data_IF_256727451309
#
_entry.id   IF_256727451309
#
_cell.length_a   1.000
_cell.length_b   1.000
_cell.length_c   1.000
_cell.angle_alpha   90.00
_cell.angle_beta   90.00
_cell.angle_gamma   90.00
#
_symmetry.space_group_name_H-M   'P 1'
#
loop_
_entity.id
_entity.type
_entity.pdbx_description
1 polymer ?
#
# COMPACT_ATOMS: atom_id res chain seq x y z
N UNK A 1 23.97 -19.83 17.67
CA UNK A 1 23.05 -18.85 17.59
C UNK A 1 23.22 -17.75 16.54
N UNK A 2 22.63 -17.97 15.34
CA UNK A 2 23.01 -16.69 14.48
C UNK A 2 22.25 -15.43 14.91
N UNK A 3 23.02 -14.11 15.05
CA UNK A 3 22.71 -13.08 15.64
C UNK A 3 22.89 -12.17 14.35
N UNK A 4 21.77 -11.30 14.55
CA UNK A 4 20.82 -10.42 13.26
C UNK A 4 21.12 -8.75 13.15
N UNK A 5 21.80 -8.59 12.49
CA UNK A 5 22.56 -7.02 12.45
C UNK A 5 21.40 -6.01 11.55
N UNK A 6 21.04 -5.38 11.79
CA UNK A 6 19.94 -4.13 11.19
C UNK A 6 20.44 -3.05 11.11
N UNK A 7 20.79 -1.85 10.34
CA UNK A 7 21.30 -0.79 10.64
C UNK A 7 20.37 0.59 9.74
N UNK A 8 19.45 0.85 9.61
CA UNK A 8 18.77 2.68 9.29
C UNK A 8 19.20 3.67 9.54
N UNK A 9 19.64 4.42 8.40
CA UNK A 9 20.05 5.33 7.99
C UNK A 9 19.46 6.03 7.60
N UNK A 10 18.63 7.44 8.05
CA UNK A 10 17.48 8.20 8.24
C UNK A 10 18.01 9.74 7.85
N UNK A 11 17.71 10.58 6.36
CA UNK A 11 18.01 11.64 6.54
C UNK A 11 16.77 12.25 6.53
N UNK A 12 16.23 13.80 6.74
CA UNK A 12 15.42 14.35 6.95
C UNK A 12 15.79 15.63 5.94
N UNK A 13 14.50 16.44 5.80
CA UNK A 13 14.37 17.29 4.88
C UNK A 13 14.98 18.50 5.02
N UNK A 14 15.42 19.01 6.42
CA UNK A 14 15.99 19.47 7.45
C UNK A 14 17.93 19.28 7.39
N UNK A 15 17.99 17.84 6.89
CA UNK A 15 19.09 17.66 7.22
C UNK A 15 19.96 17.30 8.05
N UNK A 16 18.72 16.55 9.27
CA UNK A 16 19.26 15.52 10.09
C UNK A 16 19.28 14.46 9.95
N UNK A 17 20.36 13.39 10.25
CA UNK A 17 20.51 12.33 10.11
C UNK A 17 20.71 11.50 11.61
N UNK A 18 19.74 10.41 11.20
CA UNK A 18 19.74 9.55 12.28
C UNK A 18 19.91 7.77 12.01
N UNK A 19 20.67 7.79 12.94
CA UNK A 19 21.29 6.32 12.49
C UNK A 19 20.44 5.03 13.75
N UNK A 20 20.20 4.46 13.41
CA UNK A 20 19.50 3.40 14.11
C UNK A 20 20.25 2.30 13.93
N UNK A 21 20.90 1.32 15.13
CA UNK A 21 21.52 0.46 14.65
C UNK A 21 21.06 -1.18 15.53
N UNK A 22 20.53 -2.25 15.39
CA UNK A 22 19.99 -2.89 16.07
C UNK A 22 20.76 -4.28 16.14
N UNK A 23 20.61 -4.75 17.30
CA UNK A 23 21.81 -6.06 16.97
C UNK A 23 20.80 -7.08 18.12
N UNK A 24 20.78 -8.10 17.72
CA UNK A 24 20.26 -9.28 18.09
C UNK A 24 18.99 -10.36 17.30
N UNK A 25 18.13 -11.18 18.70
CA UNK A 25 16.99 -11.77 17.85
C UNK A 25 15.94 -10.77 17.26
N UNK A 26 16.10 -10.11 16.08
CA UNK A 26 15.25 -9.06 15.64
C UNK A 26 14.24 -10.18 14.80
N UNK A 27 13.15 -10.21 15.52
CA UNK A 27 11.93 -10.57 14.90
C UNK A 27 10.89 -10.02 14.34
N UNK A 28 9.71 -10.51 13.17
CA UNK A 28 8.56 -9.66 12.63
C UNK A 28 8.07 -8.59 13.59
N UNK A 29 7.70 -9.37 14.22
CA UNK A 29 6.91 -8.38 15.73
C UNK A 29 7.48 -7.12 16.12
N UNK A 30 9.20 -7.42 16.56
CA UNK A 30 9.74 -6.36 17.08
C UNK A 30 10.10 -5.40 15.41
N UNK A 31 10.25 -5.57 14.43
CA UNK A 31 10.11 -4.93 13.37
C UNK A 31 8.94 -3.89 12.95
N UNK A 32 7.54 -4.48 12.93
CA UNK A 32 6.42 -3.68 13.09
C UNK A 32 6.57 -2.51 14.06
N UNK A 33 7.02 -2.90 15.49
CA UNK A 33 6.76 -1.47 16.61
C UNK A 33 7.97 -0.55 16.26
N UNK A 34 9.05 -1.10 15.19
CA UNK A 34 10.18 0.07 14.75
C UNK A 34 9.20 0.64 13.67
N UNK A 35 8.48 0.34 13.05
CA UNK A 35 7.79 0.98 11.83
C UNK A 35 6.78 2.21 12.66
N UNK A 36 6.08 1.00 13.83
CA UNK A 36 4.81 2.08 14.52
C UNK A 36 5.93 3.63 15.16
N UNK A 37 7.14 3.23 15.56
CA UNK A 37 7.59 4.27 16.11
C UNK A 37 8.59 5.63 15.37
N UNK A 38 8.69 5.13 13.65
CA UNK A 38 8.90 5.44 12.82
C UNK A 38 7.94 6.89 12.58
N UNK A 39 6.63 6.41 12.70
CA UNK A 39 5.35 6.66 12.49
C UNK A 39 4.84 8.03 13.63
N UNK A 40 5.56 7.77 14.83
CA UNK A 40 5.14 8.68 15.85
C UNK A 40 6.47 9.85 16.11
N UNK A 41 7.68 8.99 15.46
CA UNK A 41 8.82 10.55 15.35
C UNK A 41 8.84 11.13 14.38
N UNK A 42 7.85 11.26 12.97
CA UNK A 42 7.19 12.36 12.38
C UNK A 42 6.50 13.14 12.98
N UNK A 43 6.65 13.74 13.91
CA UNK A 43 6.16 14.83 14.40
C UNK A 43 6.65 16.51 13.59
N UNK A 44 6.69 17.01 12.71
CA UNK A 44 6.47 18.11 11.91
C UNK A 44 6.88 17.98 10.46
N UNK A 45 5.87 17.89 9.98
CA UNK A 45 5.67 18.32 8.45
C UNK A 45 6.60 17.71 7.25
N UNK A 46 5.39 16.46 7.68
CA UNK A 46 5.20 15.74 6.06
C UNK A 46 4.54 14.37 6.03
N UNK A 47 3.14 13.88 5.65
CA UNK A 47 2.64 12.86 5.49
C UNK A 47 3.35 11.57 4.98
N UNK A 48 4.40 11.28 5.43
CA UNK A 48 4.83 9.84 5.21
C UNK A 48 4.32 8.77 4.90
N UNK A 49 3.50 9.19 3.06
CA UNK A 49 3.13 8.14 2.47
C UNK A 49 4.12 7.03 2.35
N UNK A 50 3.43 5.33 2.62
CA UNK A 50 4.20 4.93 2.34
C UNK A 50 4.87 4.27 1.25
N UNK A 51 6.38 5.01 1.54
CA UNK A 51 7.01 4.89 0.19
C UNK A 51 6.44 4.37 -1.32
N UNK A 52 6.08 5.31 -1.74
CA UNK A 52 4.97 4.51 -2.78
C UNK A 52 5.49 4.75 -4.05
N UNK A 53 6.52 4.34 -3.93
CA UNK A 53 7.72 4.37 -5.43
C UNK A 53 7.59 3.83 -7.04
N UNK A 54 6.35 2.96 -6.35
CA UNK A 54 5.95 2.41 -7.31
C UNK A 54 4.48 2.45 -8.03
N UNK A 55 4.65 3.32 -9.73
CA UNK A 55 2.85 3.43 -9.65
C UNK A 55 2.23 2.19 -9.16
N UNK A 56 2.03 1.24 -9.18
CA UNK A 56 1.15 -0.17 -8.78
C UNK A 56 1.07 0.29 -7.08
N UNK A 57 1.85 1.02 -6.20
CA UNK A 57 1.62 1.02 -4.92
C UNK A 57 0.79 2.20 -4.68
N UNK A 58 0.89 3.52 -5.46
CA UNK A 58 0.06 4.38 -5.67
C UNK A 58 -1.28 4.20 -6.04
N UNK A 59 -1.35 3.44 -7.09
CA UNK A 59 -2.72 3.18 -7.35
C UNK A 59 -3.39 2.10 -6.57
N UNK A 60 -2.66 1.09 -6.03
CA UNK A 60 -3.34 0.12 -4.81
C UNK A 60 -3.40 1.41 -3.80
N UNK A 61 -2.87 2.02 -3.39
CA UNK A 61 -3.15 3.32 -2.36
C UNK A 61 -4.87 3.96 -2.42
N UNK A 62 -4.19 4.36 -3.68
CA UNK A 62 -6.02 4.77 -3.77
C UNK A 62 -7.36 4.08 -3.96
N UNK A 63 -7.33 2.96 -4.97
CA UNK A 63 -7.83 1.89 -4.49
C UNK A 63 -8.50 1.87 -2.95
N UNK A 64 -7.42 1.43 -2.41
CA UNK A 64 -7.81 1.08 -0.53
C UNK A 64 -8.38 2.26 0.01
N UNK A 65 -8.14 3.76 -0.38
CA UNK A 65 -8.44 4.80 0.45
C UNK A 65 -9.97 5.52 0.05
N UNK A 66 -9.95 5.16 -1.57
CA UNK A 66 -11.40 6.01 -1.99
C UNK A 66 -12.07 4.75 -1.99
N UNK A 67 -11.73 3.43 -2.65
CA UNK A 67 -12.82 2.72 -3.06
C UNK A 67 -12.66 1.39 -1.83
N UNK A 68 -12.77 1.07 -0.52
CA UNK A 68 -12.57 0.42 -0.03
C UNK A 68 -13.85 -0.18 0.19
N UNK A 69 -15.47 -0.35 -0.19
CA UNK A 69 -16.59 -0.93 -0.22
C UNK A 69 -17.21 -0.93 -1.64
N UNK A 70 -16.66 0.05 -2.36
CA UNK A 70 -17.24 0.62 -3.93
C UNK A 70 -16.87 -0.55 -4.71
N UNK A 71 -17.72 -0.51 -5.86
CA UNK A 71 -17.06 -0.94 -7.61
C UNK A 71 -16.53 0.48 -7.72
N UNK A 72 -15.51 0.23 -8.70
CA UNK A 72 -14.70 1.19 -9.47
C UNK A 72 -14.05 1.06 -10.74
N UNK A 73 -13.97 1.52 -11.56
CA UNK A 73 -13.26 1.94 -13.12
C UNK A 73 -11.96 2.09 -12.96
N UNK A 74 -11.26 1.99 -13.85
CA UNK A 74 -9.95 2.03 -14.43
C UNK A 74 -10.21 3.59 -15.03
N UNK A 75 -10.83 3.99 -15.04
CA UNK A 75 -11.06 5.87 -15.54
C UNK A 75 -11.24 6.32 -14.41
N UNK A 76 -12.26 6.00 -13.27
CA UNK A 76 -12.18 6.95 -12.08
C UNK A 76 -10.38 6.46 -11.21
N UNK A 77 -9.93 5.32 -11.39
CA UNK A 77 -8.94 5.52 -10.39
C UNK A 77 -7.55 6.74 -11.81
N UNK A 78 -7.99 6.27 -12.71
CA UNK A 78 -7.23 7.45 -13.54
C UNK A 78 -7.16 8.67 -12.80
N UNK A 79 -8.32 9.67 -12.92
CA UNK A 79 -8.88 10.76 -12.34
C UNK A 79 -7.71 11.18 -11.04
N UNK A 80 -8.64 9.82 -10.12
CA UNK A 80 -7.72 10.22 -9.05
C UNK A 80 -6.74 9.90 -8.61
N UNK A 81 -5.57 9.71 -9.78
CA UNK A 81 -4.50 9.70 -9.35
C UNK A 81 -3.79 10.87 -10.02
N UNK A 82 -4.41 11.42 -11.14
CA UNK A 82 -3.78 12.78 -11.29
C UNK A 82 -4.12 14.37 -11.02
N UNK A 83 -5.66 13.49 -9.87
CA UNK A 83 -5.96 14.63 -8.52
C UNK A 83 -4.79 14.61 -7.56
N UNK A 84 -4.19 13.76 -6.98
CA UNK A 84 -3.71 13.20 -6.07
C UNK A 84 -2.27 13.27 -6.18
N UNK A 85 -1.44 12.75 -6.73
CA UNK A 85 -0.26 13.02 -7.48
C UNK A 85 0.30 14.04 -8.57
N UNK A 86 -1.21 14.99 -9.22
CA UNK A 86 -0.55 15.79 -10.55
C UNK A 86 0.06 15.54 -11.43
N UNK A 87 0.44 13.92 -11.42
CA UNK A 87 1.24 13.08 -12.33
C UNK A 87 0.08 12.47 -13.28
N UNK A 88 0.23 13.00 -14.84
CA UNK A 88 -0.54 12.48 -15.96
C UNK A 88 -0.04 10.85 -16.52
N UNK A 89 -0.99 10.16 -16.33
CA UNK A 89 -0.85 8.58 -16.11
C UNK A 89 -1.64 7.96 -17.31
N UNK A 90 -1.22 7.25 -18.57
CA UNK A 90 -2.10 6.11 -19.50
C UNK A 90 -3.09 5.46 -18.68
N UNK A 91 -4.42 5.74 -19.13
CA UNK A 91 -5.83 4.31 -18.87
C UNK A 91 -4.94 3.28 -19.09
N UNK A 92 -4.27 2.99 -19.83
CA UNK A 92 -3.71 1.38 -20.05
C UNK A 92 -2.51 0.93 -18.80
N UNK A 93 -2.02 1.99 -18.61
CA UNK A 93 -1.13 1.24 -17.53
C UNK A 93 -2.25 1.04 -16.10
N UNK A 94 -3.18 1.80 -15.76
CA UNK A 94 -3.77 1.84 -14.67
C UNK A 94 -4.91 0.56 -14.98
N UNK A 95 -5.04 0.32 -15.52
CA UNK A 95 -5.90 -1.22 -16.49
C UNK A 95 -4.98 -1.98 -16.30
N UNK A 96 -3.78 -2.24 -16.47
CA UNK A 96 -2.50 -3.00 -16.61
C UNK A 96 -2.31 -3.89 -14.83
N UNK A 97 -2.59 -2.62 -14.06
CA UNK A 97 -1.88 -2.90 -12.27
C UNK A 97 -3.19 -3.68 -12.26
N UNK A 98 -4.49 -2.91 -12.48
CA UNK A 98 -5.58 -3.38 -12.26
C UNK A 98 -5.78 -4.82 -12.44
N UNK A 99 -5.97 -5.53 -13.71
CA UNK A 99 -5.62 -6.54 -13.77
C UNK A 99 -4.43 -7.54 -13.16
N UNK A 100 -3.14 -7.16 -12.88
CA UNK A 100 -3.01 -7.63 -11.96
C UNK A 100 -3.17 -7.60 -10.56
N UNK A 101 -3.44 -7.30 -10.33
CA UNK A 101 -4.14 -7.06 -8.76
C UNK A 101 -5.05 -8.02 -8.73
N UNK A 102 -6.39 -8.14 -9.88
CA UNK A 102 -7.59 -9.24 -9.89
C UNK A 102 -6.82 -10.09 -10.21
N UNK A 103 -5.65 -10.92 -11.20
CA UNK A 103 -4.75 -11.99 -11.08
C UNK A 103 -4.46 -12.78 -9.36
N UNK A 104 -3.63 -11.59 -8.66
CA UNK A 104 -3.20 -12.19 -7.56
C UNK A 104 -3.98 -11.80 -6.47
N UNK A 105 -5.36 -11.97 -6.82
CA UNK A 105 -6.82 -12.12 -5.65
C UNK A 105 -6.98 -10.69 -4.59
N UNK A 106 -6.50 -9.95 -5.10
CA UNK A 106 -6.45 -8.45 -4.48
C UNK A 106 -7.84 -7.89 -4.73
N UNK A 107 -8.18 -7.71 -5.50
CA UNK A 107 -9.81 -7.20 -6.22
C UNK A 107 -10.37 -8.26 -7.42
N UNK A 108 -11.89 -8.68 -7.36
CA UNK A 108 -12.72 -9.01 -8.44
C UNK A 108 -12.54 -7.89 -9.57
N UNK A 109 -13.02 -8.31 -10.70
CA UNK A 109 -13.44 -7.55 -11.98
C UNK A 109 -14.78 -8.47 -12.72
N UNK A 110 -15.60 -7.52 -12.52
CA UNK A 110 -16.64 -8.40 -13.55
C UNK A 110 -17.24 -7.12 -14.61
N UNK A 111 -17.28 -7.34 -15.72
CA UNK A 111 -17.59 -7.06 -16.91
C UNK A 111 -19.35 -6.03 -16.51
N UNK A 112 -18.90 -4.97 -16.77
CA UNK A 112 -19.50 -3.89 -16.44
C UNK A 112 -20.27 -2.99 -18.08
N UNK A 113 -21.31 -3.80 -18.65
CA UNK A 113 -21.24 -3.25 -20.50
C UNK A 113 -20.22 -3.32 -20.83
N UNK A 114 -19.85 -2.03 -21.40
CA UNK A 114 -18.61 -2.03 -22.46
C UNK A 114 -16.91 -1.58 -21.59
N UNK A 115 -16.91 -1.49 -19.94
CA UNK A 115 -15.85 -1.23 -19.20
C UNK A 115 -16.17 -2.69 -18.12
N UNK A 116 -14.50 -2.59 -17.49
CA UNK A 116 -14.39 -3.75 -16.58
C UNK A 116 -14.39 -2.76 -15.31
N UNK A 117 -15.24 -3.44 -14.48
CA UNK A 117 -15.90 -2.89 -12.75
C UNK A 117 -15.06 -3.50 -11.88
N UNK A 118 -14.17 -3.03 -11.23
CA UNK A 118 -13.47 -3.92 -10.13
C UNK A 118 -13.64 -3.53 -8.62
N UNK A 119 -13.76 -4.30 -8.00
CA UNK A 119 -14.12 -3.96 -6.03
C UNK A 119 -13.19 -4.79 -5.48
N UNK A 120 -12.98 -4.23 -4.21
CA UNK A 120 -11.83 -4.77 -3.75
C UNK A 120 -12.00 -6.10 -2.80
N UNK A 121 -11.71 -7.06 -2.86
CA UNK A 121 -12.16 -8.39 -2.10
C UNK A 121 -11.73 -8.37 -0.53
N UNK A 122 -12.13 -7.84 0.05
CA UNK A 122 -12.35 -8.29 1.62
C UNK A 122 -12.40 -9.61 1.74
N UNK A 123 -11.15 -10.20 2.12
CA UNK A 123 -11.30 -11.54 2.82
C UNK A 123 -11.86 -11.50 3.93
N UNK A 124 -12.92 -11.72 3.63
CA UNK A 124 -14.00 -11.93 4.97
C UNK A 124 -13.48 -13.41 5.45
N UNK A 125 -12.79 -12.86 7.07
CA UNK A 125 -12.46 -13.96 8.18
C UNK A 125 -13.46 -15.19 7.91
N UNK A 126 -12.89 -16.31 6.76
CA UNK A 126 -13.66 -17.53 7.15
C UNK A 126 -13.50 -17.69 8.44
N UNK A 127 -14.42 -17.84 8.89
CA UNK A 127 -14.81 -18.10 10.70
C UNK A 127 -14.20 -20.10 9.90
N UNK A 128 -13.82 -20.76 11.27
CA UNK A 128 -13.69 -21.99 10.99
C UNK A 128 -15.03 -22.09 11.90
N UNK A 129 -16.18 -22.69 10.89
CA UNK A 129 -17.07 -23.10 11.77
C UNK A 129 -16.51 -24.57 12.84
N UNK A 130 -16.61 -24.02 14.08
CA UNK A 130 -16.38 -26.01 14.51
C UNK A 130 -18.14 -26.16 14.63
N UNK A 131 -18.19 -27.22 13.58
CA UNK A 131 -19.62 -28.04 13.94
C UNK A 131 -19.03 -29.30 13.97
N UNK A 132 -18.75 -29.94 15.30
CA UNK A 132 -19.19 -30.73 16.22
C UNK A 132 -18.53 -32.88 15.91
#
# INVERSE_FOLDING_TARGET
MTRKKIRIDLEDADGAKYNLSLEGNVTRNKMLKIFELMDLINIEEQEASPQLDSVGSKIWYIVDRNFPMGKFTSSQILEKYEDEYGEPIKLSIVSTYLARFATKGKIVRERQGREWAYQIIKLAQKQPNLET
#
